data_IF_960472377126
#
_entry.id   IF_960472377126
#
_cell.length_a   1.000
_cell.length_b   1.000
_cell.length_c   1.000
_cell.angle_alpha   90.00
_cell.angle_beta   90.00
_cell.angle_gamma   90.00
#
_symmetry.space_group_name_H-M   'P 1'
#
loop_
_entity.id
_entity.type
_entity.pdbx_description
1 polymer ?
#
# COMPACT_ATOMS: atom_id res chain seq x y z
N UNK A 1 -24.22 -8.31 -24.20
CA UNK A 1 -22.85 -8.03 -24.23
C UNK A 1 -23.11 -8.83 -22.45
N UNK A 2 -22.13 -9.69 -22.21
CA UNK A 2 -21.90 -9.81 -20.69
C UNK A 2 -21.11 -8.46 -19.85
N UNK A 3 -22.18 -8.62 -18.86
CA UNK A 3 -21.72 -7.17 -18.03
C UNK A 3 -21.10 -7.84 -16.50
N UNK A 4 -20.10 -7.19 -15.62
CA UNK A 4 -19.87 -7.50 -14.51
C UNK A 4 -19.82 -6.23 -13.83
N UNK A 5 -20.27 -6.76 -12.47
CA UNK A 5 -20.37 -5.74 -11.37
C UNK A 5 -18.64 -5.01 -11.20
N UNK A 6 -18.59 -3.79 -10.97
CA UNK A 6 -17.46 -3.08 -10.91
C UNK A 6 -17.21 -2.08 -9.60
N UNK A 7 -16.42 -2.06 -8.79
CA UNK A 7 -16.70 -0.98 -8.12
C UNK A 7 -15.19 -0.21 -7.83
N UNK A 8 -15.09 1.29 -7.58
CA UNK A 8 -13.93 2.11 -7.19
C UNK A 8 -14.32 1.97 -5.45
N UNK A 9 -12.99 1.79 -4.77
CA UNK A 9 -13.04 1.75 -3.31
C UNK A 9 -11.59 2.11 -3.13
N UNK A 10 -12.21 3.50 -2.43
CA UNK A 10 -11.08 3.92 -1.55
C UNK A 10 -10.61 3.09 -0.28
N UNK A 11 -9.30 2.45 0.02
CA UNK A 11 -8.70 2.08 0.60
C UNK A 11 -8.06 3.08 1.66
N UNK A 12 -7.64 2.58 3.13
CA UNK A 12 -7.47 3.31 4.17
C UNK A 12 -7.94 4.54 4.71
N UNK A 13 -9.08 4.86 4.20
CA UNK A 13 -10.44 5.84 4.78
C UNK A 13 -11.70 5.39 5.11
N UNK A 14 -11.92 6.85 5.75
CA UNK A 14 -13.79 6.64 5.61
C UNK A 14 -14.33 7.61 4.85
N UNK A 15 -14.14 7.96 4.31
CA UNK A 15 -14.59 9.08 2.94
C UNK A 15 -14.34 8.67 1.57
N UNK A 16 -15.17 8.44 0.81
CA UNK A 16 -15.29 8.58 -0.81
C UNK A 16 -14.17 9.61 -1.18
N UNK A 17 -13.48 9.42 -2.24
CA UNK A 17 -12.92 10.18 -2.91
C UNK A 17 -11.33 10.30 -2.41
N UNK A 18 -10.72 9.81 -1.40
CA UNK A 18 -9.56 9.88 -0.45
C UNK A 18 -8.72 8.85 -0.27
N UNK A 19 -7.73 8.85 0.67
CA UNK A 19 -6.89 7.12 0.24
C UNK A 19 -6.61 6.58 -0.62
N UNK A 20 -6.01 5.17 -0.75
CA UNK A 20 -5.94 5.21 -2.19
C UNK A 20 -7.27 4.45 -2.47
N UNK A 21 -7.42 4.70 -4.44
CA UNK A 21 -8.43 4.26 -4.95
C UNK A 21 -8.09 2.80 -5.62
N UNK A 22 -8.54 1.74 -5.13
CA UNK A 22 -8.49 0.41 -5.60
C UNK A 22 -10.17 0.34 -6.40
N UNK A 23 -9.84 -0.70 -7.96
CA UNK A 23 -10.74 -1.08 -8.90
C UNK A 23 -10.92 -2.85 -7.81
N UNK A 24 -12.46 -3.40 -7.66
CA UNK A 24 -13.11 -4.14 -7.20
C UNK A 24 -13.95 -4.99 -7.91
N UNK A 25 -13.59 -6.12 -8.80
CA UNK A 25 -14.83 -7.03 -9.14
C UNK A 25 -15.31 -7.92 -8.19
N UNK A 26 -16.40 -7.96 -7.66
CA UNK A 26 -16.74 -8.83 -6.92
C UNK A 26 -16.86 -10.59 -7.50
N UNK A 27 -16.75 -10.71 -8.38
CA UNK A 27 -17.49 -12.06 -9.00
C UNK A 27 -16.55 -12.18 -10.48
N UNK A 28 -15.22 -12.55 -10.45
CA UNK A 28 -14.63 -12.36 -11.40
C UNK A 28 -14.71 -14.24 -12.39
N UNK A 29 -15.60 -14.59 -11.84
CA UNK A 29 -15.56 -15.89 -12.20
C UNK A 29 -15.65 -16.24 -14.04
N UNK A 30 -15.21 -16.84 -14.24
CA UNK A 30 -15.39 -17.11 -15.79
C UNK A 30 -14.52 -16.39 -16.44
N UNK A 31 -13.42 -15.02 -16.07
CA UNK A 31 -13.15 -14.09 -17.18
C UNK A 31 -11.63 -14.74 -17.31
N UNK A 32 -11.50 -14.70 -18.50
CA UNK A 32 -9.75 -14.57 -18.90
C UNK A 32 -8.75 -13.37 -18.66
N UNK A 33 -7.47 -13.99 -18.66
CA UNK A 33 -6.50 -12.96 -17.90
C UNK A 33 -6.67 -11.72 -19.06
N UNK A 34 -6.76 -12.10 -20.29
CA UNK A 34 -7.02 -10.57 -21.30
C UNK A 34 -8.58 -9.76 -20.76
N UNK A 35 -9.23 -10.86 -20.49
CA UNK A 35 -10.39 -9.73 -19.83
C UNK A 35 -10.27 -8.83 -18.25
N UNK A 36 -9.91 -9.94 -17.62
CA UNK A 36 -9.31 -9.10 -16.48
C UNK A 36 -8.30 -7.81 -16.85
N UNK A 37 -7.41 -8.31 -16.96
CA UNK A 37 -5.95 -6.69 -17.39
C UNK A 37 -6.86 -6.16 -18.40
N UNK A 38 -7.90 -5.74 -19.61
CA UNK A 38 -8.68 -4.89 -20.06
C UNK A 38 -9.76 -4.14 -19.21
N UNK A 39 -9.93 -4.89 -18.15
CA UNK A 39 -11.40 -4.44 -16.99
C UNK A 39 -10.59 -3.53 -16.13
N UNK A 40 -9.26 -3.99 -15.56
CA UNK A 40 -8.48 -3.42 -14.98
C UNK A 40 -7.79 -1.82 -15.51
N UNK A 41 -7.50 -1.69 -16.97
CA UNK A 41 -7.36 -1.01 -17.66
C UNK A 41 -8.29 0.00 -17.53
N UNK A 42 -9.13 -0.23 -18.02
CA UNK A 42 -10.27 0.93 -17.83
C UNK A 42 -11.16 1.37 -16.43
N UNK A 43 -10.69 0.54 -15.90
CA UNK A 43 -10.91 1.23 -14.63
C UNK A 43 -10.11 2.25 -13.99
N UNK A 44 -8.94 1.72 -14.68
CA UNK A 44 -7.79 2.85 -14.10
C UNK A 44 -7.47 3.08 -12.78
N UNK A 45 -7.49 2.56 -11.58
CA UNK A 45 -7.23 2.58 -10.36
C UNK A 45 -5.81 1.91 -10.58
N UNK A 46 -4.62 2.24 -9.59
CA UNK A 46 -3.49 1.89 -9.20
C UNK A 46 -3.55 0.17 -9.43
N UNK A 47 -4.62 -0.25 -8.90
CA UNK A 47 -4.92 -2.06 -8.85
C UNK A 47 -6.36 -2.04 -8.73
N UNK A 48 -6.64 -3.17 -9.55
CA UNK A 48 -7.86 -3.66 -9.51
C UNK A 48 -7.95 -5.30 -8.99
N UNK A 49 -8.62 -5.47 -7.64
CA UNK A 49 -9.12 -6.45 -7.22
C UNK A 49 -10.23 -7.36 -7.84
N UNK A 50 -9.82 -9.00 -8.37
CA UNK A 50 -10.85 -9.66 -8.69
C UNK A 50 -11.02 -10.68 -8.09
N UNK A 51 -11.75 -10.96 -7.26
CA UNK A 51 -12.44 -12.41 -6.99
C UNK A 51 -13.40 -13.11 -7.27
N UNK A 52 -12.57 -14.66 -7.11
CA UNK A 52 -13.51 -15.20 -7.61
C UNK A 52 -13.51 -16.54 -6.74
N UNK A 53 -13.89 -18.01 -7.12
CA UNK A 53 -14.33 -19.00 -5.99
C UNK A 53 -12.46 -19.29 -6.21
N UNK A 54 -11.90 -19.94 -4.87
CA UNK A 54 -11.13 -20.88 -4.59
C UNK A 54 -10.77 -21.80 -5.20
N UNK A 55 -9.57 -21.96 -5.53
CA UNK A 55 -9.07 -23.36 -5.73
C UNK A 55 -8.88 -24.27 -4.65
N UNK A 56 -8.41 -23.56 -3.57
CA UNK A 56 -7.85 -24.27 -2.31
C UNK A 56 -8.65 -24.21 -1.90
N UNK A 57 -9.27 -25.37 -1.18
CA UNK A 57 -10.45 -25.94 0.15
C UNK A 57 -10.52 -25.18 1.48
N UNK A 58 -8.90 -24.46 1.64
CA UNK A 58 -9.23 -24.36 2.88
C UNK A 58 -8.60 -22.63 2.67
N UNK A 59 -9.62 -22.13 1.48
CA UNK A 59 -9.48 -20.92 1.40
C UNK A 59 -10.98 -20.51 1.13
N UNK A 60 -11.36 -19.41 1.81
CA UNK A 60 -12.81 -19.07 1.48
C UNK A 60 -13.18 -18.30 0.28
N UNK A 61 -11.97 -17.60 -0.26
CA UNK A 61 -12.18 -16.80 -1.78
C UNK A 61 -10.76 -16.72 -2.33
N UNK A 62 -10.51 -16.49 -3.67
CA UNK A 62 -9.31 -16.38 -4.65
C UNK A 62 -9.40 -14.93 -5.07
N UNK A 63 -8.48 -14.06 -4.73
CA UNK A 63 -8.09 -12.49 -5.46
C UNK A 63 -7.34 -13.13 -6.23
N UNK A 64 -7.05 -12.09 -7.34
CA UNK A 64 -6.17 -11.39 -8.66
C UNK A 64 -6.11 -10.27 -8.55
N UNK A 65 -4.95 -9.61 -8.82
CA UNK A 65 -4.17 -8.39 -8.84
C UNK A 65 -4.03 -7.53 -9.76
N UNK A 66 -4.79 -6.90 -10.96
CA UNK A 66 -3.95 -6.35 -11.84
C UNK A 66 -3.65 -4.89 -11.99
N UNK A 67 -2.66 -4.29 -11.79
CA UNK A 67 -2.46 -2.96 -12.86
C UNK A 67 -3.47 -2.32 -13.90
N UNK A 68 -2.98 -1.72 -14.24
CA UNK A 68 -3.65 -1.22 -15.83
C UNK A 68 -2.73 -2.21 -16.83
N UNK A 69 -1.55 -2.67 -16.56
CA UNK A 69 -0.53 -2.87 -17.58
C UNK A 69 -0.25 -4.32 -17.59
N UNK A 70 -0.04 -5.21 -16.68
CA UNK A 70 -0.10 -6.28 -15.59
C UNK A 70 -0.63 -6.93 -14.56
N UNK A 71 -0.44 -7.98 -14.63
CA UNK A 71 -1.30 -8.72 -13.12
C UNK A 71 0.14 -8.39 -12.16
N UNK A 72 -0.37 -8.35 -10.83
CA UNK A 72 0.50 -8.49 -9.42
C UNK A 72 0.11 -9.42 -8.32
N UNK A 73 1.11 -9.89 -8.05
CA UNK A 73 0.56 -10.91 -7.23
C UNK A 73 0.48 -11.21 -5.58
N UNK A 74 0.49 -9.86 -5.16
CA UNK A 74 -0.13 -9.07 -3.74
C UNK A 74 -0.64 -7.47 -3.78
N UNK A 75 -1.62 -6.94 -3.78
CA UNK A 75 -1.74 -5.46 -3.73
C UNK A 75 -2.22 -5.66 -1.94
N UNK A 76 -1.77 -4.83 -1.36
CA UNK A 76 -2.63 -4.84 -0.11
C UNK A 76 -3.74 -3.82 -0.16
N UNK A 77 -3.40 -2.90 -0.69
CA UNK A 77 -4.49 -1.83 -0.34
C UNK A 77 -5.84 -2.03 -0.86
N UNK A 78 -5.95 -3.08 -2.17
CA UNK A 78 -6.89 -3.80 -3.16
C UNK A 78 -7.38 -5.03 -2.25
N UNK A 79 -6.67 -5.43 -1.39
CA UNK A 79 -7.38 -6.77 -0.91
C UNK A 79 -7.79 -5.75 0.74
N UNK A 80 -7.39 -4.65 1.27
CA UNK A 80 -8.27 -4.04 1.85
C UNK A 80 -9.59 -3.40 1.52
N UNK A 81 -9.27 -2.74 0.34
CA UNK A 81 -10.99 -2.45 -0.69
C UNK A 81 -11.66 -3.43 -0.39
N UNK A 82 -11.25 -4.60 -1.49
CA UNK A 82 -12.23 -5.84 -1.55
C UNK A 82 -12.69 -6.18 -0.02
N UNK A 83 -11.93 -6.79 1.45
CA UNK A 83 -12.56 -6.93 2.19
C UNK A 83 -13.47 -5.87 2.83
N UNK A 84 -13.44 -4.87 3.00
CA UNK A 84 -13.89 -3.94 3.52
C UNK A 84 -15.18 -3.34 2.64
N UNK A 85 -15.24 -3.83 1.48
CA UNK A 85 -16.49 -3.96 0.79
C UNK A 85 -17.21 -4.87 0.66
N UNK A 86 -16.89 -6.53 0.96
CA UNK A 86 -17.47 -7.14 1.14
C UNK A 86 -17.92 -7.56 2.31
N UNK A 87 -17.61 -6.93 3.09
CA UNK A 87 -18.03 -7.02 4.83
C UNK A 87 -19.76 -6.05 5.16
N UNK A 88 -18.90 -4.74 4.41
CA UNK A 88 -20.11 -3.63 4.01
C UNK A 88 -21.29 -4.09 3.63
N UNK A 89 -20.77 -4.91 2.42
CA UNK A 89 -22.28 -5.60 1.92
C UNK A 89 -22.74 -6.92 2.33
N UNK A 90 -22.24 -7.02 3.65
CA UNK A 90 -22.88 -8.11 4.39
C UNK A 90 -22.53 -9.78 3.86
N UNK A 91 -21.56 -9.40 2.74
CA UNK A 91 -21.07 -10.48 1.94
C UNK A 91 -20.42 -11.61 3.24
N UNK A 92 -19.94 -11.43 3.65
CA UNK A 92 -18.54 -12.02 4.72
C UNK A 92 -18.93 -11.08 6.20
N UNK A 93 -18.77 -12.15 7.56
CA UNK A 93 -18.92 -11.89 8.75
C UNK A 93 -17.53 -11.31 9.36
N UNK A 94 -17.21 -10.46 10.63
CA UNK A 94 -16.24 -10.14 11.38
C UNK A 94 -15.67 -11.04 11.70
N UNK A 95 -14.18 -11.78 11.35
CA UNK A 95 -13.58 -13.04 11.78
C UNK A 95 -12.73 -12.76 11.45
N UNK A 96 -11.75 -13.88 10.97
CA UNK A 96 -10.79 -14.19 10.01
C UNK A 96 -11.55 -15.27 8.55
N UNK A 97 -10.58 -14.19 7.75
CA UNK A 97 -10.59 -14.97 6.20
C UNK A 97 -9.39 -15.65 5.43
N UNK A 98 -9.64 -16.92 5.31
CA UNK A 98 -8.47 -17.02 4.52
C UNK A 98 -8.85 -16.80 3.22
N UNK A 99 -7.89 -16.17 2.05
CA UNK A 99 -7.57 -15.37 0.79
C UNK A 99 -6.51 -16.52 0.19
N UNK A 100 -6.89 -16.80 -0.71
CA UNK A 100 -5.82 -17.06 -1.78
C UNK A 100 -5.70 -16.28 -2.58
N UNK A 101 -4.26 -16.12 -2.91
CA UNK A 101 -3.45 -15.18 -4.14
C UNK A 101 -2.14 -16.24 -4.61
N UNK A 102 -1.58 -15.38 -5.48
CA UNK A 102 -0.11 -16.11 -6.40
C UNK A 102 1.08 -16.62 -5.59
N UNK A 103 0.87 -15.58 -4.40
CA UNK A 103 1.56 -16.07 -2.92
C UNK A 103 0.84 -17.12 -2.09
N UNK A 104 -0.21 -17.50 -2.12
CA UNK A 104 -0.10 -19.13 -0.71
C UNK A 104 -1.67 -17.74 -0.12
N UNK A 105 -2.06 -18.77 0.47
CA UNK A 105 -3.29 -18.41 1.14
C UNK A 105 -2.98 -17.31 2.36
N UNK A 106 -3.41 -16.33 2.73
CA UNK A 106 -3.34 -15.57 3.20
C UNK A 106 -4.28 -15.29 4.71
N UNK A 107 -4.49 -15.28 5.99
CA UNK A 107 -5.25 -14.55 7.09
C UNK A 107 -5.49 -13.15 6.60
N UNK A 108 -6.57 -12.78 6.44
CA UNK A 108 -7.58 -11.42 6.61
C UNK A 108 -8.41 -11.31 7.76
N UNK A 109 -8.19 -10.43 8.40
CA UNK A 109 -9.01 -10.19 9.66
C UNK A 109 -9.95 -9.15 9.23
N UNK A 110 -10.88 -9.36 9.57
CA UNK A 110 -12.67 -8.08 9.70
C UNK A 110 -12.70 -8.05 10.80
N UNK A 111 -12.53 -6.80 11.50
CA UNK A 111 -13.13 -6.82 12.92
C UNK A 111 -14.56 -6.27 13.05
N UNK A 112 -15.42 -6.09 13.47
CA UNK A 112 -16.79 -5.69 13.83
C UNK A 112 -17.37 -4.32 13.54
N UNK A 113 -16.01 -3.87 13.58
CA UNK A 113 -16.27 -1.97 13.01
C UNK A 113 -15.82 -2.27 11.37
N UNK A 114 -15.88 -3.21 10.86
CA UNK A 114 -15.11 -3.02 9.52
C UNK A 114 -13.71 -2.03 9.37
N UNK A 115 -13.00 -2.51 10.56
CA UNK A 115 -11.26 -2.51 10.15
C UNK A 115 -10.90 -3.75 9.73
N UNK A 116 -9.79 -3.66 8.58
CA UNK A 116 -9.19 -4.92 7.84
C UNK A 116 -7.98 -4.53 8.14
N UNK A 117 -7.07 -6.13 8.47
CA UNK A 117 -5.68 -6.11 9.17
C UNK A 117 -5.59 -7.47 8.10
N UNK A 118 -4.14 -7.17 7.55
CA UNK A 118 -3.23 -7.96 7.04
C UNK A 118 -1.91 -8.26 7.54
N UNK A 119 -1.52 -9.25 7.72
CA UNK A 119 -0.06 -9.73 8.32
C UNK A 119 0.65 -9.61 6.36
N UNK A 120 1.92 -8.61 6.74
CA UNK A 120 3.05 -8.56 6.05
C UNK A 120 4.17 -9.65 5.75
N UNK A 121 5.33 -9.58 5.04
CA UNK A 121 6.32 -10.49 5.20
C UNK A 121 7.15 -10.02 6.51
N UNK A 122 7.72 -10.97 7.27
CA UNK A 122 8.42 -10.60 7.82
C UNK A 122 9.96 -9.31 7.43
N UNK A 123 10.11 -8.38 8.58
CA UNK A 123 10.84 -7.38 7.79
C UNK A 123 12.03 -7.62 7.84
N UNK A 124 12.89 -6.71 6.88
CA UNK A 124 13.86 -6.44 6.72
C UNK A 124 14.36 -4.87 7.02
N UNK A 125 15.08 -3.98 7.94
CA UNK A 125 15.91 -3.10 7.83
C UNK A 125 16.99 -3.16 7.69
N UNK A 126 17.68 -2.34 7.18
CA UNK A 126 19.54 -2.20 6.86
C UNK A 126 19.68 -0.63 6.28
N UNK A 127 20.36 0.17 7.57
CA UNK A 127 21.09 1.28 7.63
C UNK A 127 21.67 1.32 5.75
N UNK A 128 21.24 2.72 5.51
CA UNK A 128 21.92 3.19 4.39
C UNK A 128 23.11 4.23 4.35
N UNK A 129 23.91 3.84 3.84
CA UNK A 129 25.48 5.18 3.99
C UNK A 129 24.92 5.94 2.40
N UNK A 130 23.78 7.15 2.83
CA UNK A 130 23.41 8.33 1.80
C UNK A 130 24.13 9.70 2.70
N UNK A 131 24.66 10.65 1.62
CA UNK A 131 24.51 11.45 1.71
C UNK A 131 23.58 12.35 2.18
N UNK A 132 23.14 13.31 3.22
CA UNK A 132 21.86 13.89 3.30
C UNK A 132 21.66 14.84 1.82
N UNK A 133 22.53 15.43 1.58
CA UNK A 133 22.39 16.53 0.27
C UNK A 133 22.13 15.61 -0.36
N UNK A 134 22.48 14.57 -1.00
CA UNK A 134 22.06 13.73 -1.72
C UNK A 134 20.82 13.51 -1.79
N UNK A 135 20.04 13.12 -0.98
CA UNK A 135 18.59 12.71 -0.60
C UNK A 135 18.14 14.17 -0.74
N UNK A 136 18.38 15.18 -0.02
CA UNK A 136 17.62 16.64 -0.19
C UNK A 136 17.45 16.64 -1.38
N UNK A 137 18.35 16.69 -2.31
CA UNK A 137 18.18 17.14 -3.43
C UNK A 137 17.42 16.15 -4.84
N UNK A 138 16.65 15.16 -4.14
CA UNK A 138 16.02 13.89 -5.03
C UNK A 138 14.70 14.48 -4.19
N UNK A 139 14.24 14.27 -2.81
CA UNK A 139 13.26 15.30 -2.48
C UNK A 139 12.93 16.16 -2.33
N UNK A 140 13.45 17.48 -2.79
CA UNK A 140 13.52 18.70 -2.21
C UNK A 140 13.35 19.37 -1.40
N UNK A 141 14.05 18.85 -0.14
CA UNK A 141 14.11 19.12 1.30
C UNK A 141 15.59 19.36 1.64
N UNK A 142 15.70 21.02 2.16
CA UNK A 142 16.72 21.23 3.01
C UNK A 142 17.98 20.15 3.86
N UNK A 143 19.01 19.70 2.90
CA UNK A 143 19.91 18.26 4.05
C UNK A 143 20.02 18.51 5.26
N UNK A 144 19.93 19.96 6.35
CA UNK A 144 19.52 20.29 7.43
C UNK A 144 18.32 19.76 8.11
N UNK A 145 17.21 19.44 7.44
CA UNK A 145 16.63 19.10 7.99
C UNK A 145 16.12 17.46 8.25
N UNK A 146 16.79 17.17 7.37
CA UNK A 146 17.17 15.49 7.42
C UNK A 146 18.54 14.88 8.66
N UNK A 147 19.37 15.34 8.36
CA UNK A 147 20.66 15.42 8.94
C UNK A 147 20.02 15.44 10.58
N UNK A 148 19.50 16.36 11.24
CA UNK A 148 19.18 16.65 12.53
C UNK A 148 18.58 15.83 13.39
N UNK A 149 17.45 15.22 12.76
CA UNK A 149 16.51 14.31 12.86
C UNK A 149 17.25 12.91 12.75
N UNK A 150 18.04 12.74 11.71
CA UNK A 150 18.78 11.60 11.13
C UNK A 150 20.28 11.22 11.86
N UNK A 151 20.32 11.85 12.59
CA UNK A 151 21.28 11.18 14.01
C UNK A 151 20.94 10.66 14.92
N UNK A 152 19.26 10.41 15.52
CA UNK A 152 18.89 9.26 15.89
C UNK A 152 17.61 8.23 15.10
N UNK A 153 17.39 8.36 13.78
CA UNK A 153 16.79 7.86 13.02
C UNK A 153 17.59 8.07 11.83
N UNK A 154 18.48 6.74 11.44
CA UNK A 154 19.58 6.99 9.88
C UNK A 154 18.46 6.75 9.17
N UNK A 155 19.01 7.23 7.96
CA UNK A 155 18.34 6.44 6.39
C UNK A 155 18.58 5.29 6.38
N UNK A 156 17.27 4.10 6.09
CA UNK A 156 17.59 2.62 5.79
C UNK A 156 16.90 2.10 4.52
N UNK A 157 17.17 1.24 4.68
CA UNK A 157 15.95 0.01 3.57
C UNK A 157 15.59 -0.31 4.15
N UNK A 158 13.78 -0.52 3.84
CA UNK A 158 12.96 -1.54 5.33
C UNK A 158 12.01 -1.82 4.36
N UNK A 159 11.85 -3.11 4.64
CA UNK A 159 10.96 -3.95 3.72
C UNK A 159 10.04 -5.03 4.71
N UNK A 160 9.04 -4.75 3.98
CA UNK A 160 8.18 -6.32 4.22
C UNK A 160 7.40 -6.77 3.35
N UNK A 161 8.02 -6.49 1.87
CA UNK A 161 7.70 -7.44 0.37
C UNK A 161 8.41 -6.49 -0.33
N UNK A 162 7.88 -5.35 -0.95
CA UNK A 162 8.56 -4.37 -0.91
C UNK A 162 9.27 -3.68 -0.62
N UNK A 163 10.79 -2.66 -0.84
CA UNK A 163 11.68 -2.45 -0.32
C UNK A 163 11.52 -0.35 -0.35
N UNK A 164 11.55 0.23 0.66
CA UNK A 164 11.44 1.44 0.39
C UNK A 164 12.89 2.16 1.18
N UNK A 165 13.46 2.97 0.35
CA UNK A 165 13.97 4.00 1.64
C UNK A 165 13.07 5.11 2.45
N UNK A 166 13.56 4.69 3.81
CA UNK A 166 12.99 5.37 4.59
C UNK A 166 13.73 7.06 5.11
N UNK A 167 13.07 7.68 4.95
CA UNK A 167 13.76 9.06 5.33
C UNK A 167 13.03 9.82 6.38
N UNK A 168 13.71 9.85 7.50
CA UNK A 168 12.74 10.71 8.25
C UNK A 168 13.59 12.08 8.26
N UNK A 169 12.26 13.35 7.88
CA UNK A 169 12.19 14.77 8.20
C UNK A 169 11.99 15.24 9.61
N UNK A 170 12.21 16.70 9.81
CA UNK A 170 12.22 17.50 10.94
C UNK A 170 11.00 18.07 10.48
N UNK A 171 9.93 18.05 11.29
CA UNK A 171 8.88 19.17 11.00
C UNK A 171 8.18 18.44 9.88
N UNK A 172 6.40 18.78 10.28
CA UNK A 172 5.66 18.51 9.04
C UNK A 172 5.49 20.01 7.82
N UNK A 173 6.09 20.80 8.15
CA UNK A 173 6.10 21.89 7.35
C UNK A 173 7.31 21.53 5.80
N UNK A 174 8.12 20.92 6.39
CA UNK A 174 9.45 20.47 5.48
C UNK A 174 8.97 19.30 4.59
N UNK A 175 7.81 18.83 4.73
CA UNK A 175 7.59 17.23 4.16
C UNK A 175 6.45 17.78 3.63
N UNK A 176 5.32 19.05 3.83
CA UNK A 176 4.30 19.56 2.71
C UNK A 176 5.61 20.28 1.93
N UNK A 177 6.39 20.89 1.95
CA UNK A 177 6.47 21.52 0.88
C UNK A 177 7.96 21.12 0.08
N UNK A 178 8.29 19.73 0.37
CA UNK A 178 8.79 19.02 -0.69
C UNK A 178 8.70 18.95 -1.88
N UNK A 179 9.68 19.17 -2.67
CA UNK A 179 9.83 19.56 -4.36
C UNK A 179 10.23 18.11 -5.10
N UNK A 180 9.99 16.90 -5.13
CA UNK A 180 10.66 16.22 -5.27
C UNK A 180 11.01 16.10 -7.17
N UNK A 181 12.35 15.51 -7.57
CA UNK A 181 12.56 15.42 -8.25
C UNK A 181 12.61 13.72 -9.37
N UNK A 182 11.47 13.65 -9.41
CA UNK A 182 11.35 12.08 -9.78
C UNK A 182 12.42 11.60 -10.70
N UNK A 183 13.52 11.82 -11.73
CA UNK A 183 14.59 11.64 -11.93
C UNK A 183 15.88 10.89 -11.12
N UNK A 184 15.47 12.08 -10.17
CA UNK A 184 16.95 11.72 -9.34
C UNK A 184 16.21 10.86 -8.31
N UNK A 185 15.08 11.00 -7.76
CA UNK A 185 14.47 9.67 -6.89
C UNK A 185 14.56 8.21 -7.16
N UNK A 186 14.28 8.15 -8.73
CA UNK A 186 13.94 6.71 -9.57
C UNK A 186 15.86 6.58 -9.68
N UNK A 187 16.65 6.99 -10.20
CA UNK A 187 18.01 6.96 -10.01
C UNK A 187 18.22 6.95 -8.57
N UNK A 188 18.14 7.33 -7.88
CA UNK A 188 18.54 6.97 -6.14
C UNK A 188 18.15 5.48 -5.79
N UNK A 189 17.06 5.32 -5.89
CA UNK A 189 15.98 4.17 -5.39
C UNK A 189 16.75 3.33 -5.81
N UNK A 190 16.83 3.00 -7.22
CA UNK A 190 18.14 2.15 -7.90
C UNK A 190 19.22 1.70 -7.51
N UNK A 191 20.17 2.61 -7.25
CA UNK A 191 21.13 2.78 -6.38
C UNK A 191 20.85 1.43 -5.29
N UNK A 192 20.09 1.68 -4.42
CA UNK A 192 19.86 1.17 -3.02
C UNK A 192 19.05 0.42 -3.34
N UNK A 193 18.19 -0.10 -4.39
CA UNK A 193 17.26 -1.42 -4.83
C UNK A 193 15.95 -1.28 -3.81
N UNK A 194 15.63 -0.17 -3.97
CA UNK A 194 14.30 0.12 -3.06
C UNK A 194 13.18 0.67 -4.50
N UNK A 195 12.00 0.44 -4.46
CA UNK A 195 11.02 0.87 -4.78
C UNK A 195 10.89 2.26 -5.12
N UNK A 196 10.61 2.86 -3.82
CA UNK A 196 10.69 4.51 -3.64
C UNK A 196 11.26 5.04 -2.44
N UNK A 197 10.81 6.19 -2.13
CA UNK A 197 11.60 7.13 -0.71
C UNK A 197 10.11 7.11 0.25
N UNK A 198 9.97 6.76 0.86
CA UNK A 198 9.06 7.02 2.22
C UNK A 198 9.62 7.78 3.03
N UNK A 199 9.39 9.32 2.81
CA UNK A 199 9.49 10.43 3.53
C UNK A 199 8.77 10.49 5.09
N UNK A 200 9.01 10.43 6.29
CA UNK A 200 8.08 11.24 7.36
C UNK A 200 8.65 11.94 8.28
N UNK A 201 7.60 12.09 8.75
CA UNK A 201 7.99 12.91 10.61
C UNK A 201 6.58 12.79 11.64
N UNK A 202 7.38 12.68 12.94
CA UNK A 202 6.10 12.58 13.85
C UNK A 202 5.53 13.91 14.21
N UNK A 203 6.03 14.69 13.23
CA UNK A 203 4.92 16.17 13.54
C UNK A 203 3.79 16.33 12.40
N UNK A 204 2.36 15.68 12.72
CA UNK A 204 0.92 15.39 12.44
C UNK A 204 -0.05 16.35 11.83
N UNK A 205 -0.62 16.37 11.06
CA UNK A 205 -1.73 17.29 10.75
C UNK A 205 -2.87 16.88 11.85
N UNK A 206 -3.04 15.55 12.34
CA UNK A 206 -3.90 14.82 13.06
C UNK A 206 -3.61 14.57 14.39
N UNK A 207 -3.82 15.60 15.63
CA UNK A 207 -2.99 14.81 16.77
C UNK A 207 -3.27 13.19 17.04
N UNK A 208 -3.93 12.62 16.55
CA UNK A 208 -4.61 10.75 16.47
C UNK A 208 -3.05 10.54 15.77
N UNK A 209 -2.52 11.25 14.72
CA UNK A 209 -1.74 10.16 14.00
C UNK A 209 0.04 10.39 14.70
N UNK A 210 0.56 9.33 14.07
CA UNK A 210 1.64 9.41 15.22
C UNK A 210 3.34 9.35 14.31
N UNK A 211 2.40 9.56 12.76
CA UNK A 211 3.36 9.73 12.07
C UNK A 211 2.90 10.35 10.45
N UNK A 212 2.85 11.63 9.90
CA UNK A 212 3.05 12.29 8.66
C UNK A 212 3.97 11.77 7.81
N UNK A 213 3.41 10.78 6.42
CA UNK A 213 4.51 10.47 5.44
C UNK A 213 3.93 10.78 4.38
N UNK A 214 5.03 11.16 3.35
CA UNK A 214 4.74 10.86 1.45
C UNK A 214 5.72 10.10 1.13
N UNK A 215 5.24 9.38 -0.16
CA UNK A 215 5.85 8.02 -0.93
C UNK A 215 6.28 8.86 -2.51
N UNK A 216 7.15 8.26 -2.73
CA UNK A 216 7.22 8.89 -4.39
C UNK A 216 8.32 7.44 -4.96
N UNK A 217 7.41 6.57 -5.90
CA UNK A 217 7.66 5.48 -6.06
C UNK A 217 7.96 5.45 -8.01
N UNK A 218 8.40 6.67 -8.25
CA UNK A 218 8.78 6.52 -9.96
C UNK A 218 8.65 5.98 -10.99
N UNK A 219 10.29 5.05 -10.79
CA UNK A 219 10.13 3.42 -11.15
C UNK A 219 9.16 2.78 -11.17
N UNK A 220 8.04 2.49 -10.19
CA UNK A 220 6.91 1.83 -10.14
C UNK A 220 5.96 2.40 -11.51
N UNK A 221 6.19 3.62 -11.86
CA UNK A 221 5.35 4.06 -12.96
C UNK A 221 3.99 5.24 -11.43
N UNK A 222 4.65 4.84 -10.83
CA UNK A 222 3.81 5.97 -9.51
C UNK A 222 4.45 7.55 -9.21
N UNK A 223 4.48 8.30 -9.33
CA UNK A 223 4.68 9.64 -9.09
C UNK A 223 5.02 10.09 -7.82
N UNK A 224 3.79 10.11 -7.00
CA UNK A 224 3.49 9.60 -5.70
C UNK A 224 2.22 8.74 -5.30
N UNK A 225 2.30 8.24 -4.35
CA UNK A 225 1.16 7.07 -3.80
C UNK A 225 0.28 8.03 -2.51
N UNK A 226 -0.38 8.07 -3.24
CA UNK A 226 -1.70 8.96 -1.81
C UNK A 226 -1.81 7.75 -0.63
N UNK A 227 -1.78 6.72 -0.20
CA UNK A 227 -1.50 5.74 0.57
C UNK A 227 -0.96 4.76 0.26
N UNK A 228 -0.03 4.39 1.26
CA UNK A 228 1.46 3.06 1.06
C UNK A 228 1.46 2.20 2.57
N UNK A 229 0.23 1.09 2.14
CA UNK A 229 0.29 0.59 3.17
C UNK A 229 1.57 -0.75 3.21
N UNK A 230 2.46 -0.87 2.35
CA UNK A 230 3.43 -1.46 2.18
C UNK A 230 4.75 -0.78 3.19
N UNK A 231 4.86 0.42 1.95
CA UNK A 231 5.81 1.29 3.03
C UNK A 231 5.76 1.95 4.21
N UNK A 232 4.00 2.09 4.83
CA UNK A 232 4.25 2.28 6.04
C UNK A 232 4.09 1.16 7.04
N UNK A 233 3.83 -0.05 6.46
CA UNK A 233 4.44 -1.11 7.56
C UNK A 233 6.00 -1.39 7.63
N UNK A 234 6.41 -1.22 6.62
CA UNK A 234 8.14 -1.70 6.68
C UNK A 234 8.51 -0.33 7.26
N UNK A 235 7.99 0.84 7.48
CA UNK A 235 8.30 2.23 8.58
C UNK A 235 8.20 1.35 9.74
N UNK A 236 7.07 1.34 10.12
CA UNK A 236 6.66 0.50 11.35
C UNK A 236 7.89 -0.18 12.05
N UNK A 237 8.44 -1.12 11.44
CA UNK A 237 9.04 -1.80 11.61
C UNK A 237 10.86 -1.41 11.35
N UNK A 238 10.93 -0.54 10.86
CA UNK A 238 12.34 1.04 11.16
C UNK A 238 11.78 1.26 12.35
N UNK A 239 10.96 1.90 12.30
CA UNK A 239 11.05 2.48 13.77
C UNK A 239 10.68 1.82 15.08
N UNK A 240 10.35 0.67 14.93
CA UNK A 240 10.84 -0.31 15.89
C UNK A 240 12.06 -0.97 16.01
N UNK A 241 13.13 -1.06 15.26
CA UNK A 241 14.23 -1.12 15.12
C UNK A 241 15.28 -0.36 15.03
N UNK A 242 14.87 1.02 15.51
CA UNK A 242 15.20 2.35 16.05
C UNK A 242 15.22 2.41 17.01
N UNK A 243 14.21 2.16 18.12
CA UNK A 243 13.82 2.63 19.75
C UNK A 243 13.58 3.76 19.24
N UNK A 244 12.40 3.97 18.10
CA UNK A 244 12.17 5.66 17.69
C UNK A 244 11.25 6.23 18.46
N UNK A 245 10.90 5.32 19.88
CA UNK A 245 9.89 6.11 21.13
C UNK A 245 10.06 5.73 22.06
N UNK A 246 10.55 6.71 22.94
CA UNK A 246 10.49 7.10 24.43
C UNK A 246 9.88 5.67 25.16
N UNK A 247 10.50 5.10 25.82
CA UNK A 247 9.71 3.95 27.16
C UNK A 247 9.17 3.16 25.99
N UNK A 248 7.92 2.43 26.43
CA UNK A 248 7.21 1.25 25.58
C UNK A 248 6.58 1.76 24.43
N UNK A 249 6.87 1.06 23.28
CA UNK A 249 6.09 1.61 22.08
C UNK A 249 4.69 1.48 21.82
N UNK A 250 4.01 2.45 21.00
CA UNK A 250 2.64 2.62 20.53
C UNK A 250 2.30 1.07 20.81
N UNK A 251 0.77 0.78 20.80
CA UNK A 251 0.72 -0.77 20.36
C UNK A 251 0.11 -0.36 19.14
N UNK A 252 -0.25 0.82 18.34
CA UNK A 252 -0.66 0.73 17.22
C UNK A 252 0.18 2.07 16.49
N UNK A 253 0.90 2.37 15.84
CA UNK A 253 1.60 3.18 14.96
C UNK A 253 0.22 3.53 14.05
N UNK A 254 -0.26 5.07 13.71
CA UNK A 254 -0.64 5.36 12.86
C UNK A 254 -0.19 6.08 11.84
N UNK A 255 -0.03 5.82 10.74
CA UNK A 255 0.51 6.96 9.46
C UNK A 255 -0.32 7.31 9.12
N UNK A 256 -0.39 8.71 8.68
CA UNK A 256 -1.36 9.76 7.56
C UNK A 256 -0.53 9.52 6.57
N UNK A 257 -1.22 10.15 5.26
CA UNK A 257 -0.45 10.22 4.09
C UNK A 257 -1.58 10.82 3.03
N UNK A 258 -1.11 11.33 2.19
CA UNK A 258 -1.98 11.60 0.73
C UNK A 258 -2.12 12.81 0.69
N UNK A 259 -2.27 14.13 2.06
CA UNK A 259 -2.90 15.14 2.49
C UNK A 259 -2.36 16.49 1.48
N UNK A 260 -1.04 16.17 0.22
CA UNK A 260 -0.28 16.83 -0.81
C UNK A 260 -1.25 16.59 -2.02
N UNK A 261 -1.69 15.19 -1.87
CA UNK A 261 -2.38 14.77 -3.33
C UNK A 261 -4.25 15.13 -2.95
N UNK A 262 -4.37 16.08 -1.91
CA UNK A 262 -6.25 15.97 -1.86
C UNK A 262 -6.54 14.56 -1.45
N UNK A 263 -5.75 13.72 -0.90
CA UNK A 263 -6.29 12.00 -1.04
C UNK A 263 -5.99 12.10 1.07
N UNK A 264 -5.97 12.33 1.72
CA UNK A 264 -5.67 11.96 3.06
C UNK A 264 -6.45 10.34 2.91
N UNK A 265 -5.42 9.89 3.78
CA UNK A 265 -5.83 8.26 4.79
C UNK A 265 -4.82 7.69 5.38
N UNK A 266 -5.33 7.08 6.17
CA UNK A 266 -4.43 6.65 7.47
C UNK A 266 -4.79 4.91 7.28
N UNK A 267 -2.79 3.89 7.63
CA UNK A 267 -2.44 3.03 7.75
C UNK A 267 -2.29 2.66 9.07
N UNK A 268 -2.80 2.04 9.61
CA UNK A 268 -2.46 1.49 11.47
C UNK A 268 -1.89 0.23 11.11
N UNK A 269 -0.45 0.34 11.94
CA UNK A 269 0.50 -0.40 11.52
C UNK A 269 0.62 -1.15 13.35
N UNK A 270 0.62 -2.49 13.04
CA UNK A 270 1.24 -2.92 14.50
C UNK A 270 2.17 -3.91 14.58
N UNK A 271 3.06 -3.21 15.24
CA UNK A 271 5.13 -4.00 15.20
C UNK A 271 4.95 -5.04 16.47
N UNK A 272 5.10 -6.28 16.41
CA UNK A 272 5.51 -7.16 17.82
C UNK A 272 6.22 -8.13 17.46
N UNK A 273 7.42 -8.38 18.42
CA UNK A 273 8.41 -9.16 18.80
C UNK A 273 9.29 -8.65 19.72
N UNK A 274 10.63 -9.04 19.98
CA UNK A 274 11.83 -8.30 20.60
C UNK A 274 12.74 -8.33 19.71
N UNK A 275 12.84 -9.43 18.42
CA UNK A 275 14.55 -9.36 17.59
C UNK A 275 14.31 -9.59 16.33
N UNK A 276 14.78 -9.17 15.15
CA UNK A 276 14.41 -9.13 13.99
C UNK A 276 13.94 -10.20 13.70
N UNK A 277 14.13 -11.34 14.07
CA UNK A 277 13.57 -12.95 13.48
C UNK A 277 12.43 -12.99 13.73
N UNK A 278 11.75 -12.63 14.90
CA UNK A 278 10.35 -12.28 15.24
C UNK A 278 9.99 -11.28 15.51
N UNK A 279 10.40 -10.55 14.67
CA UNK A 279 9.27 -9.23 14.30
C UNK A 279 7.98 -9.96 13.32
N UNK A 280 6.72 -9.70 13.70
CA UNK A 280 5.32 -9.54 12.81
C UNK A 280 4.80 -7.69 13.05
N UNK A 281 4.35 -8.02 11.27
CA UNK A 281 3.98 -6.56 11.34
C UNK A 281 2.85 -6.73 10.68
N UNK A 282 1.76 -6.23 11.16
CA UNK A 282 0.63 -6.30 10.30
C UNK A 282 0.16 -4.74 9.65
N UNK A 283 -0.78 -3.94 8.55
CA UNK A 283 -1.62 -3.19 8.82
C UNK A 283 -2.76 -3.64 8.28
N UNK A 284 -3.66 -2.32 8.98
CA UNK A 284 -4.97 -2.24 9.10
C UNK A 284 -5.25 -0.63 8.28
N UNK A 285 -6.85 -1.07 7.57
CA UNK A 285 -7.73 -0.10 7.65
C UNK A 285 -8.77 -0.14 7.04
N UNK A 286 -9.44 0.98 6.91
CA UNK A 286 -10.73 0.95 6.36
C UNK A 286 -11.28 1.13 5.20
N UNK A 287 -12.38 1.29 4.24
CA UNK A 287 -12.62 1.27 3.13
C UNK A 287 -14.07 2.23 3.04
N UNK A 288 -13.38 2.84 1.94
CA UNK A 288 -15.07 3.70 1.47
C UNK A 288 -15.20 3.29 0.14
N UNK A 289 -16.67 3.23 -0.49
CA UNK A 289 -17.09 2.98 -1.81
C UNK A 289 -17.23 4.27 -2.26
N UNK A 290 -16.95 4.93 -3.52
CA UNK A 290 -17.10 5.82 -4.08
C UNK A 290 -17.08 5.23 -5.67
N UNK A 291 -17.34 4.26 -5.92
CA UNK A 291 -18.32 3.83 -7.51
C UNK A 291 -18.98 2.36 -6.97
N UNK A 292 -20.19 2.20 -7.65
CA UNK A 292 -20.53 1.06 -7.86
C UNK A 292 -21.70 0.99 -9.05
N UNK A 293 -21.08 0.10 -10.36
CA UNK A 293 -21.64 -0.25 -11.73
C UNK A 293 -21.33 -1.14 -12.13
N UNK A 294 -21.80 -1.20 -13.70
CA UNK A 294 -21.59 -2.57 -14.29
C UNK A 294 -20.82 -2.17 -15.47
N UNK A 295 -19.10 -3.07 -15.47
CA UNK A 295 -18.59 -2.70 -17.05
C UNK A 295 -19.11 -3.24 -17.56
N UNK A 296 -18.83 -3.33 -19.03
CA UNK A 296 -19.12 -4.33 -20.55
C UNK A 296 -17.68 -5.87 -20.24
N UNK A 297 -18.01 -6.61 -20.36
CA UNK A 297 -16.52 -7.33 -20.48
C UNK A 297 -16.33 -7.71 -21.81
N UNK A 298 -15.01 -7.48 -22.31
CA UNK A 298 -14.64 -7.43 -23.89
C UNK A 298 -14.84 -8.72 -23.96
N UNK A 299 -14.76 -8.92 -25.50
CA UNK A 299 -15.09 -10.32 -26.25
C UNK A 299 -13.37 -11.13 -25.93
N UNK A 300 -13.45 -12.17 -25.79
CA UNK A 300 -12.31 -12.75 -25.48
C UNK A 300 -11.31 -12.30 -26.81
N UNK A 301 -9.89 -12.50 -26.64
CA UNK A 301 -9.13 -12.10 -27.62
C UNK A 301 -9.21 -13.71 -28.09
N UNK A 302 -9.66 -14.14 -29.24
CA UNK A 302 -9.38 -15.12 -30.42
C UNK A 302 -8.30 -14.58 -31.32
N UNK A 303 -6.84 -14.86 -30.41
CA UNK A 303 -6.24 -15.15 -31.31
C UNK A 303 -6.14 -16.41 -32.62
N UNK A 304 -7.15 -16.11 -33.40
CA UNK A 304 -6.82 -16.83 -34.26
C UNK A 304 -5.56 -16.44 -35.30
N UNK A 305 -4.68 -17.54 -34.74
CA UNK A 305 -2.90 -17.14 -36.03
C UNK A 305 -3.37 -16.53 -37.31
N UNK A 306 -3.46 -15.66 -37.44
CA UNK A 306 -2.89 -14.96 -38.82
C UNK A 306 -1.75 -15.88 -39.32
N UNK A 307 -1.86 -17.25 -39.72
CA UNK A 307 -0.76 -17.78 -40.41
C UNK A 307 -0.92 -17.26 -41.75
N UNK A 308 0.45 -16.11 -41.92
CA UNK A 308 0.77 -15.48 -43.47
C UNK A 308 1.23 -15.54 -44.01
#
# INVERSE_FOLDING_TARGET
METRRALLVDAFTTEPFTGNAAGVVPDATGLSDDQAQAIAAELGASETAFLSDPADPGADRRIRYFTPTQEVDLCGHATIASHAHLFAADVIEAGTHHLETNVGVLPIEVSADGLVRMTQSSPTVEPVDLPYDRVGEAIGIDPAALADVGADLPIARATTGLPYLMVPVNFLERLLEADPSMGVIEALTDEVETAGVFAFTFDTVAADATIHARAWAPGAGVPEDPVTGTASGACGAYLHRQAAFDGDPPEEIVVEQGHVLDRPGRVRVRVSGTDASDTNVSVAGRAARALDGEIVVPEPDDDDILEA
#
